data_IF_380498268074
#
_entry.id   IF_380498268074
#
_cell.length_a   1.000
_cell.length_b   1.000
_cell.length_c   1.000
_cell.angle_alpha   90.00
_cell.angle_beta   90.00
_cell.angle_gamma   90.00
#
_symmetry.space_group_name_H-M   'P 1'
#
loop_
_entity.id
_entity.type
_entity.pdbx_description
1 polymer ?
#
# COMPACT_ATOMS: atom_id res chain seq x y z
N UNK A 1 7.08 -7.59 -16.96
CA UNK A 1 7.43 -6.53 -16.77
C UNK A 1 7.15 -5.41 -16.76
N UNK A 2 5.63 -4.84 -16.99
CA UNK A 2 4.86 -3.66 -17.00
C UNK A 2 4.76 -3.11 -15.13
N UNK A 3 4.46 -4.14 -14.40
CA UNK A 3 4.09 -3.97 -12.97
C UNK A 3 5.49 -3.42 -12.22
N UNK A 4 6.79 -4.54 -12.38
CA UNK A 4 7.65 -3.75 -11.97
C UNK A 4 8.50 -2.43 -12.55
N UNK A 5 7.97 -2.11 -13.67
CA UNK A 5 8.50 -0.85 -14.75
C UNK A 5 7.44 0.30 -13.76
N UNK A 6 6.46 -0.16 -13.25
CA UNK A 6 5.58 0.99 -12.80
C UNK A 6 6.08 1.05 -11.19
N UNK A 7 6.48 0.36 -10.97
CA UNK A 7 7.20 0.43 -9.39
C UNK A 7 8.25 1.45 -9.69
N UNK A 8 9.14 1.00 -10.47
CA UNK A 8 10.67 2.17 -10.77
C UNK A 8 10.46 3.44 -11.57
N UNK A 9 9.42 3.38 -12.44
CA UNK A 9 8.61 4.84 -12.42
C UNK A 9 8.37 5.36 -11.11
N UNK A 10 7.81 5.08 -10.25
CA UNK A 10 6.62 5.32 -9.11
C UNK A 10 7.90 6.05 -8.82
N UNK A 11 9.08 5.43 -7.83
CA UNK A 11 10.08 5.50 -6.97
C UNK A 11 10.90 6.68 -8.01
N UNK A 12 11.49 6.26 -9.14
CA UNK A 12 12.25 7.30 -10.04
C UNK A 12 11.80 8.75 -9.56
N UNK A 13 10.39 9.23 -10.38
CA UNK A 13 9.54 10.64 -10.17
C UNK A 13 9.42 10.79 -8.95
N UNK A 14 9.38 10.65 -7.63
CA UNK A 14 9.38 11.14 -6.44
C UNK A 14 11.04 11.03 -5.89
N UNK A 15 11.89 10.58 -6.46
CA UNK A 15 13.25 10.68 -5.93
C UNK A 15 13.86 11.73 -6.77
N UNK A 16 13.58 12.19 -8.06
CA UNK A 16 13.54 13.44 -8.83
C UNK A 16 13.23 14.22 -8.05
N UNK A 17 11.95 14.57 -8.01
CA UNK A 17 11.09 15.73 -7.40
C UNK A 17 11.85 15.89 -5.95
N UNK A 18 12.15 14.93 -5.50
CA UNK A 18 13.12 14.86 -3.99
C UNK A 18 14.38 15.49 -4.11
N UNK A 19 15.25 14.88 -5.30
CA UNK A 19 16.14 16.04 -5.13
C UNK A 19 16.70 17.38 -5.28
N UNK A 20 15.66 17.76 -6.09
CA UNK A 20 15.66 18.96 -6.09
C UNK A 20 15.22 19.91 -5.39
N UNK A 21 14.55 19.81 -4.42
CA UNK A 21 14.17 20.53 -3.38
C UNK A 21 13.10 21.48 -3.85
N UNK A 22 12.36 21.51 -4.83
CA UNK A 22 11.92 22.09 -5.17
C UNK A 22 10.62 22.17 -4.38
N UNK A 23 10.04 21.95 -3.67
CA UNK A 23 8.62 21.59 -2.89
C UNK A 23 8.85 22.64 -1.52
N UNK A 24 10.34 23.09 -0.69
CA UNK A 24 10.79 23.33 0.47
C UNK A 24 10.71 21.97 1.50
N UNK A 25 11.06 20.78 1.25
CA UNK A 25 11.35 20.40 1.79
C UNK A 25 13.11 19.91 1.51
N UNK A 26 13.93 19.55 2.58
CA UNK A 26 15.20 19.72 2.01
C UNK A 26 15.95 18.52 1.37
N UNK A 27 16.73 19.11 0.68
CA UNK A 27 17.31 18.52 -0.72
C UNK A 27 18.23 17.64 0.03
N UNK A 28 18.21 15.98 -1.22
CA UNK A 28 18.83 15.01 -0.26
C UNK A 28 20.01 15.12 -1.14
N UNK A 29 20.57 13.98 -0.16
CA UNK A 29 22.54 14.34 -0.04
C UNK A 29 22.91 13.57 -1.29
N UNK A 30 24.11 13.08 -1.87
CA UNK A 30 24.27 12.70 -2.77
C UNK A 30 24.56 11.00 -2.57
N UNK A 31 24.51 10.87 -1.57
CA UNK A 31 25.02 9.72 -0.91
C UNK A 31 22.92 9.38 -0.78
N UNK A 32 22.18 9.24 -0.21
CA UNK A 32 21.07 8.79 -0.43
C UNK A 32 20.53 8.39 -1.66
N UNK A 33 20.41 9.95 -2.71
CA UNK A 33 20.64 9.71 -3.79
C UNK A 33 20.99 8.39 -4.13
N UNK A 34 22.39 7.88 -4.80
CA UNK A 34 23.37 6.86 -4.62
C UNK A 34 22.50 5.19 -4.13
N UNK A 35 22.24 5.36 -2.68
CA UNK A 35 21.67 4.53 -2.46
C UNK A 35 20.07 4.05 -2.76
N UNK A 36 19.20 4.93 -3.11
CA UNK A 36 18.52 4.55 -3.88
C UNK A 36 18.43 4.23 -5.25
N UNK A 37 19.55 4.99 -6.15
CA UNK A 37 19.96 4.49 -7.32
C UNK A 37 19.95 2.73 -7.47
N UNK A 38 21.29 2.53 -6.16
CA UNK A 38 21.36 1.16 -6.38
C UNK A 38 20.37 0.22 -5.75
N UNK A 39 19.36 0.72 -5.28
CA UNK A 39 18.23 -0.45 -4.96
C UNK A 39 17.45 -0.54 -5.71
N UNK A 40 17.20 1.00 -6.86
CA UNK A 40 16.09 0.25 -8.19
C UNK A 40 17.03 -0.45 -9.66
N UNK A 41 18.41 -0.13 -9.20
CA UNK A 41 19.32 -0.67 -10.37
C UNK A 41 18.90 -2.32 -9.68
N UNK A 42 19.39 -2.65 -8.41
CA UNK A 42 18.88 -4.10 -8.30
C UNK A 42 17.33 -4.66 -8.88
N UNK A 43 16.72 -3.72 -8.03
CA UNK A 43 15.23 -4.27 -8.62
C UNK A 43 15.09 -4.48 -9.81
N UNK A 44 15.64 -3.52 -10.99
CA UNK A 44 15.47 -3.57 -12.30
C UNK A 44 16.51 -5.34 -13.08
N UNK A 45 17.39 -5.26 -12.25
CA UNK A 45 18.00 -6.26 -12.26
C UNK A 45 17.53 -7.65 -12.37
N UNK A 46 17.22 -7.79 -10.94
CA UNK A 46 15.99 -8.82 -10.48
C UNK A 46 15.24 -9.10 -11.96
N UNK A 47 14.19 -8.04 -12.40
CA UNK A 47 13.45 -8.06 -13.14
C UNK A 47 14.17 -8.45 -14.22
N UNK A 48 15.14 -8.01 -14.83
CA UNK A 48 15.92 -8.71 -16.31
C UNK A 48 16.20 -10.12 -16.09
N UNK A 49 16.52 -11.07 -15.10
CA UNK A 49 16.79 -12.21 -15.19
C UNK A 49 15.61 -13.07 -15.23
N UNK A 50 14.75 -12.59 -15.12
CA UNK A 50 13.40 -14.16 -14.99
C UNK A 50 12.77 -13.18 -16.53
N UNK A 51 12.89 -12.11 -17.18
CA UNK A 51 11.98 -11.15 -17.96
C UNK A 51 12.63 -11.45 -19.53
N UNK A 52 13.85 -12.12 -19.33
CA UNK A 52 14.65 -12.51 -20.96
C UNK A 52 13.44 -13.68 -21.72
N UNK A 53 12.65 -14.23 -21.41
CA UNK A 53 11.87 -15.22 -21.76
C UNK A 53 10.81 -14.97 -22.17
N UNK A 54 10.14 -13.65 -22.20
CA UNK A 54 8.76 -14.10 -22.46
C UNK A 54 8.60 -13.59 -24.08
N UNK A 55 7.58 -14.74 -24.19
CA UNK A 55 7.43 -15.11 -26.23
C UNK A 55 6.70 -13.23 -26.25
N UNK A 56 7.40 -12.89 -27.48
CA UNK A 56 6.65 -12.12 -28.76
C UNK A 56 5.67 -12.18 -28.70
N UNK A 57 4.85 -11.63 -28.27
CA UNK A 57 2.82 -11.65 -28.93
C UNK A 57 1.90 -12.36 -28.24
N UNK A 58 2.28 -12.90 -26.93
CA UNK A 58 1.40 -13.03 -25.99
C UNK A 58 0.69 -11.90 -25.33
N UNK A 59 -0.83 -12.10 -26.08
CA UNK A 59 -1.64 -11.15 -25.50
C UNK A 59 -1.99 -11.65 -24.06
N UNK A 60 -1.45 -10.56 -23.10
CA UNK A 60 -2.53 -11.13 -21.60
C UNK A 60 -3.94 -11.59 -21.65
N UNK A 61 -4.58 -13.05 -20.98
CA UNK A 61 -5.89 -12.72 -21.46
C UNK A 61 -6.47 -12.00 -21.13
N UNK A 62 -7.06 -11.31 -21.91
CA UNK A 62 -7.99 -10.37 -22.16
C UNK A 62 -9.23 -11.41 -22.02
N UNK A 63 -9.76 -12.08 -21.89
CA UNK A 63 -10.73 -12.86 -21.14
C UNK A 63 -10.74 -12.49 -20.31
N UNK A 64 -12.23 -11.74 -19.60
CA UNK A 64 -12.96 -11.36 -18.15
C UNK A 64 -13.23 -13.03 -17.62
N UNK A 65 -12.18 -13.81 -17.17
CA UNK A 65 -12.75 -15.10 -16.27
C UNK A 65 -13.57 -14.22 -15.18
N UNK A 66 -15.01 -14.63 -15.54
CA UNK A 66 -15.72 -14.24 -14.20
C UNK A 66 -15.51 -15.22 -13.13
N UNK A 67 -15.57 -14.74 -12.02
CA UNK A 67 -15.61 -15.47 -10.66
C UNK A 67 -16.96 -15.86 -10.96
N UNK A 68 -16.68 -17.74 -10.01
CA UNK A 68 -17.74 -18.20 -10.07
C UNK A 68 -19.25 -17.23 -9.21
N UNK A 69 -20.33 -16.87 -9.52
CA UNK A 69 -21.54 -16.34 -8.72
C UNK A 69 -21.58 -17.18 -7.58
N UNK A 70 -21.00 -17.59 -7.16
CA UNK A 70 -21.28 -18.04 -5.46
C UNK A 70 -20.24 -16.96 -4.82
N UNK A 71 -18.51 -16.76 -4.90
CA UNK A 71 -17.83 -16.36 -4.78
C UNK A 71 -18.14 -14.72 -5.02
N UNK A 72 -18.71 -14.18 -6.15
CA UNK A 72 -18.90 -12.57 -6.23
C UNK A 72 -20.12 -12.21 -5.60
N UNK A 73 -21.22 -13.43 -4.96
CA UNK A 73 -22.06 -12.83 -4.34
C UNK A 73 -21.53 -12.72 -2.61
N UNK A 74 -20.68 -13.61 -2.45
CA UNK A 74 -19.92 -13.74 -1.15
C UNK A 74 -19.39 -12.37 -1.16
N UNK A 75 -18.49 -11.84 -1.84
CA UNK A 75 -17.87 -10.33 -2.16
C UNK A 75 -18.59 -9.65 -1.60
N UNK A 76 -19.69 -9.29 -2.73
CA UNK A 76 -20.53 -8.57 -2.13
C UNK A 76 -21.20 -8.45 -0.86
N UNK A 77 -21.54 -9.68 -0.26
CA UNK A 77 -21.99 -9.40 0.87
C UNK A 77 -21.23 -9.24 1.98
N UNK A 78 -19.70 -9.67 2.03
CA UNK A 78 -18.40 -8.96 2.90
C UNK A 78 -18.61 -7.67 2.87
N UNK A 79 -18.92 -6.58 1.74
CA UNK A 79 -18.47 -5.01 1.37
C UNK A 79 -19.76 -4.89 2.01
N UNK A 80 -21.01 -5.33 1.82
CA UNK A 80 -22.14 -4.66 2.13
C UNK A 80 -21.92 -4.65 4.02
N UNK A 81 -21.82 -5.89 4.49
CA UNK A 81 -21.38 -6.25 6.12
C UNK A 81 -20.80 -5.14 6.35
N UNK A 82 -19.65 -5.15 5.47
CA UNK A 82 -18.71 -3.72 6.28
C UNK A 82 -18.71 -2.53 6.08
N UNK A 83 -19.78 -2.29 5.20
CA UNK A 83 -20.08 -0.63 4.92
C UNK A 83 -21.34 -0.50 6.16
N UNK A 84 -21.88 -1.72 6.33
CA UNK A 84 -23.26 -1.74 7.47
C UNK A 84 -22.29 -1.38 8.75
N UNK A 85 -20.97 -1.92 9.55
CA UNK A 85 -20.81 -2.35 10.68
C UNK A 85 -20.13 -0.71 10.58
N UNK A 86 -19.07 -0.29 9.38
CA UNK A 86 -18.70 0.92 9.47
C UNK A 86 -19.82 1.76 9.75
N UNK A 87 -21.18 2.27 8.96
CA UNK A 87 -21.93 2.99 9.62
C UNK A 87 -22.02 2.87 10.61
N UNK A 88 -22.41 1.94 11.29
CA UNK A 88 -23.11 2.07 13.23
C UNK A 88 -21.80 2.35 13.87
N UNK A 89 -20.54 1.99 13.96
CA UNK A 89 -19.57 2.97 14.23
C UNK A 89 -19.30 4.38 14.18
N UNK A 90 -19.43 4.68 12.61
CA UNK A 90 -19.71 6.41 12.84
C UNK A 90 -20.54 6.80 13.34
N UNK A 91 -21.82 6.19 13.49
CA UNK A 91 -23.05 7.12 14.15
C UNK A 91 -22.98 6.76 15.64
N UNK A 92 -21.91 5.83 16.17
CA UNK A 92 -21.48 5.60 17.87
C UNK A 92 -20.30 6.61 18.02
N UNK A 93 -19.65 7.09 16.90
CA UNK A 93 -18.60 7.69 17.21
C UNK A 93 -18.81 9.42 17.15
N UNK A 94 -19.78 9.90 16.09
CA UNK A 94 -20.37 11.09 15.66
C UNK A 94 -21.41 11.64 16.46
N UNK A 95 -22.44 10.44 16.49
CA UNK A 95 -23.49 10.98 16.87
C UNK A 95 -23.82 10.73 18.47
N UNK A 96 -23.86 9.49 19.12
CA UNK A 96 -23.86 9.26 20.57
C UNK A 96 -22.80 9.78 21.46
N UNK A 97 -21.57 9.81 21.14
CA UNK A 97 -20.69 10.19 21.99
C UNK A 97 -20.20 11.40 21.52
N UNK A 98 -20.62 12.51 20.34
CA UNK A 98 -20.13 13.51 20.37
C UNK A 98 -18.56 13.90 20.40
N UNK A 99 -17.90 12.55 19.19
CA UNK A 99 -16.23 13.34 19.54
C UNK A 99 -16.02 13.67 18.65
N UNK A 100 -15.30 14.74 19.27
CA UNK A 100 -14.42 15.73 18.24
C UNK A 100 -13.63 14.78 17.13
N UNK A 101 -13.13 15.37 15.89
CA UNK A 101 -12.52 14.60 14.97
C UNK A 101 -11.05 14.34 15.11
N UNK A 102 -10.62 15.70 16.23
CA UNK A 102 -9.37 15.92 16.65
C UNK A 102 -8.62 15.16 17.39
N UNK A 103 -10.09 14.96 18.92
CA UNK A 103 -9.64 14.76 19.53
C UNK A 103 -9.80 13.15 19.34
N UNK A 104 -10.42 12.43 18.36
CA UNK A 104 -11.08 11.19 18.09
C UNK A 104 -9.39 10.53 17.85
N UNK A 105 -8.90 11.14 16.70
CA UNK A 105 -7.38 11.37 16.05
C UNK A 105 -6.54 10.59 17.13
N UNK A 106 -6.71 11.79 17.62
CA UNK A 106 -4.60 12.01 18.99
C UNK A 106 -5.28 10.54 19.92
N UNK A 107 -6.15 10.22 20.56
CA UNK A 107 -6.71 8.99 20.89
C UNK A 107 -6.28 8.01 20.23
N UNK A 108 -6.59 7.66 18.83
CA UNK A 108 -6.18 6.87 18.18
C UNK A 108 -4.62 6.54 17.87
N UNK A 109 -4.08 7.33 17.64
CA UNK A 109 -2.35 7.45 17.46
C UNK A 109 -1.58 7.60 18.84
N UNK A 110 -2.48 8.14 20.16
CA UNK A 110 -2.11 7.69 21.40
C UNK A 110 -1.81 6.66 21.72
N UNK A 111 -2.48 4.93 21.33
CA UNK A 111 -2.54 3.83 21.31
C UNK A 111 -3.15 3.94 22.79
N UNK A 112 -4.42 4.80 22.89
CA UNK A 112 -5.02 4.93 24.18
C UNK A 112 -6.49 3.65 23.88
N UNK A 113 -6.36 3.15 24.78
CA UNK A 113 -7.70 1.43 24.60
C UNK A 113 -9.14 2.23 24.55
N UNK A 114 -9.31 3.25 24.61
CA UNK A 114 -10.51 4.39 24.93
C UNK A 114 -11.28 4.36 23.68
N UNK A 115 -10.49 4.52 22.25
CA UNK A 115 -11.51 3.92 21.29
C UNK A 115 -11.81 2.46 21.01
N UNK A 116 -11.65 1.35 21.73
CA UNK A 116 -12.33 0.32 21.68
C UNK A 116 -13.95 0.38 21.85
N UNK A 117 -14.36 1.15 22.68
CA UNK A 117 -15.51 1.57 23.35
C UNK A 117 -16.31 1.93 21.87
N UNK A 118 -15.60 2.59 20.75
CA UNK A 118 -16.93 2.75 19.95
C UNK A 118 -17.12 1.80 18.88
N UNK A 119 -16.21 0.80 19.39
CA UNK A 119 -16.65 -0.50 18.40
C UNK A 119 -17.26 -1.90 19.23
N UNK A 120 -18.09 -0.93 20.30
CA UNK A 120 -18.08 -2.17 21.20
C UNK A 120 -17.83 -3.09 21.97
N UNK A 121 -16.46 -2.79 21.84
CA UNK A 121 -15.63 -3.68 23.37
C UNK A 121 -14.53 -3.63 21.98
N UNK A 122 -13.76 -4.81 22.59
CA UNK A 122 -12.10 -4.88 22.31
C UNK A 122 -12.28 -6.10 21.17
N UNK A 123 -13.67 -6.88 21.46
CA UNK A 123 -14.14 -7.81 20.38
C UNK A 123 -14.31 -7.22 19.25
N UNK A 124 -15.60 -6.51 19.23
CA UNK A 124 -15.76 -5.44 17.83
C UNK A 124 -14.71 -4.59 16.97
N UNK A 125 -14.03 -4.30 17.81
CA UNK A 125 -12.57 -3.79 17.53
C UNK A 125 -12.10 -4.53 16.77
N UNK A 126 -11.43 -5.50 17.21
CA UNK A 126 -11.00 -6.65 16.56
C UNK A 126 -11.30 -7.49 15.39
N UNK A 127 -12.80 -6.91 15.55
CA UNK A 127 -13.71 -7.94 14.38
C UNK A 127 -13.67 -6.83 13.28
N UNK A 128 -13.79 -5.47 13.34
CA UNK A 128 -13.56 -4.62 12.16
C UNK A 128 -12.66 -4.57 11.57
N UNK A 129 -11.48 -4.81 12.55
CA UNK A 129 -9.72 -4.66 11.67
C UNK A 129 -9.50 -5.88 10.86
N UNK A 130 -10.08 -7.22 11.33
CA UNK A 130 -10.15 -8.24 10.43
C UNK A 130 -10.65 -8.30 9.11
N UNK A 131 -12.02 -7.92 9.30
CA UNK A 131 -12.90 -7.73 8.22
C UNK A 131 -12.69 -6.23 7.62
N UNK A 132 -11.35 -5.26 8.17
CA UNK A 132 -10.93 -4.14 6.71
C UNK A 132 -9.71 -5.37 6.22
N UNK A 133 -9.53 -6.11 6.73
CA UNK A 133 -7.59 -6.30 6.20
C UNK A 133 -8.27 -7.40 5.17
N UNK A 134 -9.85 -8.05 4.74
CA UNK A 134 -10.65 -8.50 3.85
C UNK A 134 -11.14 -7.88 3.00
N UNK A 135 -11.27 -6.61 2.84
CA UNK A 135 -11.61 -5.59 2.27
C UNK A 135 -10.87 -5.53 1.37
N UNK A 136 -9.58 -5.27 2.05
CA UNK A 136 -8.27 -4.45 1.56
C UNK A 136 -7.57 -6.03 0.23
N UNK A 137 -7.96 -6.98 1.00
CA UNK A 137 -7.09 -8.42 0.62
C UNK A 137 -8.03 -8.39 -1.20
N UNK A 138 -9.37 -8.25 -1.23
CA UNK A 138 -10.17 -8.51 -1.96
C UNK A 138 -10.40 -7.07 -3.02
N UNK A 139 -9.91 -6.16 -2.72
CA UNK A 139 -9.50 -4.70 -3.58
C UNK A 139 -9.14 -5.35 -5.45
N UNK A 140 -7.56 -6.22 -5.33
CA UNK A 140 -7.57 -6.67 -6.80
C UNK A 140 -8.65 -7.62 -7.41
N UNK A 141 -9.12 -8.66 -6.47
CA UNK A 141 -9.99 -9.02 -7.47
C UNK A 141 -11.40 -8.90 -7.88
N UNK A 142 -11.55 -7.60 -6.89
CA UNK A 142 -13.08 -6.74 -7.34
C UNK A 142 -12.64 -5.78 -8.94
N UNK A 143 -11.18 -5.34 -8.59
CA UNK A 143 -10.89 -4.36 -9.93
C UNK A 143 -10.43 -5.33 -11.14
N UNK A 144 -10.23 -6.87 -10.71
CA UNK A 144 -10.32 -7.52 -11.98
C UNK A 144 -11.29 -8.17 -12.53
N UNK A 145 -12.19 -8.16 -11.77
CA UNK A 145 -13.31 -8.64 -12.20
C UNK A 145 -14.45 -7.87 -12.89
N UNK A 146 -14.00 -6.45 -12.72
CA UNK A 146 -15.17 -5.58 -13.55
C UNK A 146 -16.59 -4.99 -13.34
N UNK A 147 -17.34 -5.62 -12.74
CA UNK A 147 -18.43 -5.45 -11.90
C UNK A 147 -18.60 -4.32 -11.75
N UNK A 148 -19.00 -3.09 -11.92
CA UNK A 148 -19.15 -1.82 -11.94
C UNK A 148 -19.64 -1.69 -10.12
N UNK A 149 -20.63 -2.12 -10.16
CA UNK A 149 -21.34 -2.55 -8.57
C UNK A 149 -20.33 -2.83 -7.56
N UNK A 150 -19.53 -4.08 -7.92
CA UNK A 150 -18.99 -4.52 -6.74
C UNK A 150 -18.07 -3.52 -6.61
N UNK A 151 -17.33 -2.76 -7.93
CA UNK A 151 -16.25 -2.02 -7.80
C UNK A 151 -16.87 -0.65 -7.10
N UNK A 152 -17.95 -0.21 -7.20
CA UNK A 152 -18.43 1.01 -6.52
C UNK A 152 -18.42 0.22 -4.67
N UNK A 153 -19.30 -0.42 -4.57
CA UNK A 153 -19.53 -1.10 -3.08
C UNK A 153 -17.77 -1.16 -2.35
N UNK A 154 -16.58 -1.52 -2.91
CA UNK A 154 -15.31 -1.91 -2.71
C UNK A 154 -14.99 -0.24 -2.60
N UNK A 155 -14.93 0.54 -3.40
CA UNK A 155 -14.41 1.98 -3.17
C UNK A 155 -15.30 3.05 -2.15
N UNK A 156 -16.52 2.36 -1.66
CA UNK A 156 -17.32 3.30 -0.46
C UNK A 156 -17.00 2.74 0.43
N UNK A 157 -16.48 0.77 0.42
CA UNK A 157 -16.29 0.56 1.70
C UNK A 157 -14.88 0.73 2.74
N UNK A 158 -13.82 1.27 1.17
CA UNK A 158 -12.82 2.00 1.47
C UNK A 158 -12.60 3.27 2.07
N UNK A 159 -13.67 4.18 1.55
CA UNK A 159 -13.82 5.68 2.01
C UNK A 159 -14.55 5.68 3.40
N UNK A 160 -15.31 4.90 3.76
CA UNK A 160 -15.88 4.68 4.77
C UNK A 160 -14.49 4.16 6.05
N UNK A 161 -13.59 3.55 5.45
CA UNK A 161 -12.11 3.13 6.61
C UNK A 161 -11.73 4.23 7.07
N UNK A 162 -11.37 4.97 5.57
CA UNK A 162 -10.65 6.45 5.72
C UNK A 162 -11.36 7.05 6.86
N UNK A 163 -12.36 7.59 6.60
CA UNK A 163 -12.98 7.94 7.43
C UNK A 163 -13.25 7.96 8.82
N UNK A 164 -13.25 6.83 9.03
CA UNK A 164 -13.30 6.07 10.62
C UNK A 164 -11.94 6.60 11.41
N UNK A 165 -11.16 6.33 10.16
CA UNK A 165 -9.49 5.88 10.63
C UNK A 165 -8.76 7.10 10.45
N UNK A 166 -9.42 8.22 10.24
CA UNK A 166 -9.05 9.27 9.35
C UNK A 166 -7.30 9.33 8.43
N UNK A 167 -7.79 8.29 7.95
CA UNK A 167 -6.69 8.12 6.76
C UNK A 167 -7.09 8.26 5.49
N UNK A 168 -5.56 8.19 4.53
CA UNK A 168 -6.29 7.78 3.18
C UNK A 168 -6.22 7.04 2.65
N UNK A 169 -5.57 5.95 3.44
CA UNK A 169 -4.75 4.23 2.45
C UNK A 169 -5.30 3.49 1.63
N UNK A 170 -7.07 3.18 2.18
CA UNK A 170 -7.88 2.94 1.55
C UNK A 170 -8.11 3.01 -0.13
N UNK A 171 -8.85 4.64 0.35
CA UNK A 171 -8.86 4.80 -1.42
C UNK A 171 -7.73 5.36 -1.83
N UNK A 172 -6.52 5.44 -1.47
CA UNK A 172 -4.72 5.37 -1.90
C UNK A 172 -5.06 4.41 -2.66
N UNK A 173 -5.05 2.95 -1.95
CA UNK A 173 -4.45 1.61 -2.17
C UNK A 173 -5.73 1.37 -3.47
N UNK A 174 -6.78 1.76 -3.38
CA UNK A 174 -7.77 1.51 -4.51
C UNK A 174 -7.31 2.32 -5.82
N UNK A 175 -7.16 3.44 -5.52
CA UNK A 175 -6.40 3.97 -6.85
C UNK A 175 -5.05 3.42 -7.13
N UNK A 176 -4.07 3.13 -6.97
CA UNK A 176 -3.33 2.48 -7.14
C UNK A 176 -3.43 0.84 -7.88
N UNK A 177 -3.98 0.22 -6.98
CA UNK A 177 -4.47 -1.00 -7.85
C UNK A 177 -5.36 -0.81 -8.87
N UNK A 178 -6.35 0.12 -8.95
CA UNK A 178 -6.67 0.27 -10.15
C UNK A 178 -5.90 0.93 -11.21
N UNK A 179 -4.99 1.72 -11.00
CA UNK A 179 -4.22 2.12 -11.98
C UNK A 179 -3.06 0.80 -12.82
N UNK A 180 -2.31 0.03 -11.60
CA UNK A 180 -2.30 -0.76 -11.83
C UNK A 180 -2.25 -2.19 -12.98
N UNK A 181 -3.91 -2.29 -12.54
CA UNK A 181 -4.89 -3.29 -13.31
C UNK A 181 -4.82 -2.45 -14.64
N UNK A 182 -5.31 -1.17 -15.00
CA UNK A 182 -5.66 -0.77 -15.85
C UNK A 182 -4.32 -0.64 -16.54
N UNK A 183 -3.16 -0.94 -16.50
CA UNK A 183 -1.66 -0.81 -17.32
C UNK A 183 -1.13 -2.19 -17.42
N UNK A 184 -1.61 -3.17 -16.15
CA UNK A 184 -1.50 -4.77 -17.20
C UNK A 184 -2.31 -4.70 -17.87
N UNK A 185 -3.54 -4.41 -18.05
CA UNK A 185 -4.45 -5.17 -18.73
C UNK A 185 -4.96 -4.21 -20.01
N UNK A 186 -3.86 -2.98 -20.19
CA UNK A 186 -4.08 -2.47 -21.17
C UNK A 186 -5.30 -1.39 -21.39
N UNK A 187 -6.04 -1.27 -20.71
CA UNK A 187 -7.55 -0.24 -20.13
C UNK A 187 -6.91 1.22 -20.55
N UNK A 188 -7.57 1.69 -21.34
CA UNK A 188 -7.30 3.43 -21.68
C UNK A 188 -7.44 3.69 -20.69
N UNK A 189 -6.61 5.03 -21.28
CA UNK A 189 -5.57 6.29 -19.84
C UNK A 189 -7.15 6.64 -19.16
N UNK A 190 -8.26 7.12 -20.00
CA UNK A 190 -9.40 8.01 -20.19
C UNK A 190 -9.92 7.65 -18.44
N UNK A 191 -10.28 6.16 -18.26
CA UNK A 191 -10.68 5.99 -16.78
C UNK A 191 -9.59 6.04 -15.67
N UNK A 192 -8.25 6.10 -15.75
CA UNK A 192 -7.30 6.07 -14.83
C UNK A 192 -6.94 7.87 -14.84
N UNK A 193 -7.64 8.80 -15.25
CA UNK A 193 -7.14 10.01 -14.91
C UNK A 193 -8.91 10.78 -14.75
N UNK A 194 -9.86 9.86 -14.60
CA UNK A 194 -11.17 9.80 -14.00
C UNK A 194 -10.80 9.74 -12.46
N UNK A 195 -10.60 8.61 -12.28
CA UNK A 195 -10.12 7.93 -10.87
C UNK A 195 -9.12 8.74 -10.26
N UNK A 196 -8.15 8.92 -11.18
CA UNK A 196 -6.96 9.77 -10.46
C UNK A 196 -7.98 11.28 -9.87
N UNK A 197 -8.51 11.48 -10.60
CA UNK A 197 -9.15 12.97 -10.07
C UNK A 197 -10.29 12.93 -8.98
N UNK A 198 -11.10 12.40 -8.87
CA UNK A 198 -11.59 11.52 -7.88
C UNK A 198 -10.61 11.42 -6.56
N UNK A 199 -9.55 10.56 -7.15
CA UNK A 199 -8.61 10.48 -5.42
C UNK A 199 -8.05 12.10 -5.44
N UNK A 200 -7.98 12.87 -6.18
CA UNK A 200 -6.97 14.14 -5.89
C UNK A 200 -8.44 14.85 -5.10
N UNK A 201 -9.55 14.86 -5.67
CA UNK A 201 -11.08 15.73 -4.88
C UNK A 201 -10.94 15.10 -3.44
N UNK A 202 -10.73 13.59 -2.99
CA UNK A 202 -10.88 13.11 -2.10
C UNK A 202 -9.72 13.27 -0.46
N UNK A 203 -8.66 13.31 -1.28
CA UNK A 203 -7.05 13.92 -0.34
C UNK A 203 -7.23 15.44 -0.66
N UNK A 204 -7.79 15.83 -1.11
CA UNK A 204 -8.06 17.81 -0.61
C UNK A 204 -9.00 17.61 0.66
N UNK A 205 -10.48 17.06 0.19
CA UNK A 205 -11.43 17.02 1.25
C UNK A 205 -10.96 16.92 2.56
N UNK A 206 -10.18 15.60 2.68
CA UNK A 206 -9.37 15.33 3.66
C UNK A 206 -8.31 16.40 4.84
N UNK A 207 -7.54 16.63 3.41
CA UNK A 207 -6.42 17.62 3.78
C UNK A 207 -7.26 19.01 4.46
N UNK A 208 -8.62 19.46 4.12
CA UNK A 208 -8.96 20.45 4.43
C UNK A 208 -9.82 20.50 5.79
N UNK A 209 -10.36 18.69 5.72
CA UNK A 209 -10.57 18.45 7.55
C UNK A 209 -9.55 18.40 8.30
N UNK A 210 -8.57 18.63 8.16
CA UNK A 210 -7.57 17.96 8.68
C UNK A 210 -6.53 19.76 9.15
N UNK A 211 -6.22 20.52 8.48
CA UNK A 211 -6.04 21.86 8.67
C UNK A 211 -6.66 23.21 8.11
N UNK A 212 -7.30 23.22 9.12
CA UNK A 212 -8.20 24.33 9.11
C UNK A 212 -8.34 25.84 8.74
N UNK A 213 -6.64 25.89 8.34
CA UNK A 213 -5.65 27.21 8.64
C UNK A 213 -4.98 27.75 7.02
N UNK A 214 -4.68 26.78 6.25
CA UNK A 214 -3.78 26.88 4.99
C UNK A 214 -4.69 27.65 3.68
N UNK A 215 -4.39 28.11 2.66
CA UNK A 215 -3.89 28.47 1.53
C UNK A 215 -4.43 26.68 0.97
N UNK A 216 -5.35 26.49 -0.01
CA UNK A 216 -5.94 25.61 -0.12
C UNK A 216 -4.96 24.62 -1.42
N UNK A 217 -4.54 25.63 -2.12
CA UNK A 217 -3.46 25.14 -3.53
C UNK A 217 -2.58 24.56 -2.80
N UNK A 218 -1.42 25.42 -1.66
CA UNK A 218 -0.18 24.96 -1.04
C UNK A 218 -0.55 23.90 -0.10
N UNK A 219 -1.80 23.31 0.50
CA UNK A 219 -1.94 22.60 1.19
C UNK A 219 -2.26 21.60 0.32
N UNK A 220 -2.69 21.41 -0.95
CA UNK A 220 -2.59 20.65 -2.01
C UNK A 220 -1.36 19.94 -2.09
N UNK A 221 -0.60 20.62 -2.56
CA UNK A 221 0.82 20.34 -3.16
C UNK A 221 1.62 19.56 -1.53
N UNK A 222 1.61 20.38 -0.80
CA UNK A 222 2.43 19.69 0.69
C UNK A 222 1.37 18.36 1.03
N UNK A 223 0.13 18.19 0.79
CA UNK A 223 -0.15 17.21 1.37
C UNK A 223 -0.22 15.82 0.94
N UNK A 224 0.12 16.01 -1.14
CA UNK A 224 0.08 14.78 -2.24
C UNK A 224 1.81 14.53 -1.56
N UNK A 225 2.05 15.61 -2.67
CA UNK A 225 3.60 15.81 -3.21
C UNK A 225 4.52 15.34 -1.98
N UNK A 226 4.76 16.32 -1.20
CA UNK A 226 5.35 16.25 0.01
C UNK A 226 5.35 14.99 1.15
N UNK A 227 4.39 14.31 0.67
CA UNK A 227 3.84 13.14 1.39
C UNK A 227 4.46 11.85 0.65
N UNK A 228 4.97 11.53 -0.63
CA UNK A 228 5.42 11.38 -1.01
C UNK A 228 7.27 11.28 -0.85
N UNK A 229 7.49 12.36 -1.00
CA UNK A 229 8.62 12.97 -0.65
C UNK A 229 9.62 12.78 0.46
N UNK A 230 8.48 12.74 1.96
CA UNK A 230 9.52 13.15 2.91
C UNK A 230 9.70 12.09 3.06
N UNK A 231 9.43 10.46 2.91
CA UNK A 231 10.40 9.16 3.04
C UNK A 231 11.56 9.41 2.76
N UNK A 232 11.31 10.00 1.68
CA UNK A 232 13.07 10.44 0.98
C UNK A 232 14.34 11.02 1.69
N UNK A 233 13.14 11.83 2.52
CA UNK A 233 14.12 13.07 3.02
C UNK A 233 14.25 12.54 4.35
N UNK A 234 13.75 11.80 5.06
CA UNK A 234 13.79 11.23 5.98
C UNK A 234 14.82 10.04 6.64
N UNK A 235 14.96 9.56 5.20
CA UNK A 235 16.03 8.59 5.10
C UNK A 235 16.80 9.09 5.41
N UNK A 236 17.24 10.12 4.45
CA UNK A 236 19.11 10.91 4.21
C UNK A 236 18.92 11.49 5.40
N UNK A 237 17.96 12.40 6.09
CA UNK A 237 18.80 13.09 7.25
C UNK A 237 18.86 12.10 8.38
N UNK A 238 17.97 11.08 8.93
CA UNK A 238 17.80 10.44 9.82
C UNK A 238 19.13 8.94 9.91
N UNK A 239 18.95 8.16 8.29
CA UNK A 239 19.81 7.42 8.53
C UNK A 239 21.07 7.96 7.85
N UNK A 240 21.13 8.14 6.92
CA UNK A 240 22.72 8.64 5.91
C UNK A 240 23.18 9.62 7.01
N UNK A 241 22.48 10.75 7.06
CA UNK A 241 23.04 12.20 7.18
C UNK A 241 23.83 11.85 8.97
N UNK A 242 23.10 11.85 9.66
CA UNK A 242 22.42 12.33 11.07
C UNK A 242 22.59 10.59 11.87
N UNK A 243 22.33 9.78 11.55
CA UNK A 243 22.55 8.14 12.27
C UNK A 243 21.59 8.27 13.34
N UNK A 244 20.25 8.76 13.05
CA UNK A 244 19.38 9.17 14.79
C UNK A 244 18.97 7.52 15.01
N UNK A 245 18.35 7.12 13.89
CA UNK A 245 17.84 5.33 14.05
C UNK A 245 19.25 4.80 14.09
N UNK A 246 19.79 4.20 15.10
CA UNK A 246 20.88 3.19 15.49
C UNK A 246 19.96 2.41 15.26
N UNK A 247 19.25 1.28 14.61
CA UNK A 247 18.75 0.12 14.80
C UNK A 247 19.45 -1.32 14.06
N UNK A 248 20.26 -1.74 14.66
CA UNK A 248 21.10 -3.11 15.13
C UNK A 248 20.16 -4.44 15.21
N UNK A 249 18.82 -4.09 15.35
CA UNK A 249 18.04 -4.96 15.63
C UNK A 249 17.70 -6.08 14.34
N UNK A 250 17.88 -7.73 14.88
CA UNK A 250 17.90 -8.35 13.42
C UNK A 250 16.19 -8.78 13.21
N UNK A 251 16.04 -7.37 11.97
CA UNK A 251 15.10 -7.67 11.25
C UNK A 251 13.88 -6.82 11.95
N UNK A 252 13.88 -6.19 12.94
CA UNK A 252 12.37 -4.94 13.12
C UNK A 252 12.46 -4.44 12.58
N UNK A 253 13.17 -3.56 11.67
CA UNK A 253 12.06 -2.79 10.58
C UNK A 253 12.19 -3.65 9.44
N UNK A 254 13.05 -4.32 9.20
CA UNK A 254 12.21 -5.24 7.64
C UNK A 254 11.24 -5.74 8.05
N UNK A 255 10.93 -7.20 8.89
CA UNK A 255 9.94 -8.10 9.47
C UNK A 255 9.56 -7.61 10.36
N UNK A 256 9.58 -6.54 10.80
CA UNK A 256 8.08 -5.43 11.84
C UNK A 256 7.41 -6.42 12.52
N UNK A 257 5.68 -6.19 12.18
CA UNK A 257 5.18 -7.15 13.05
C UNK A 257 5.45 -8.89 12.86
N UNK A 258 6.24 -9.38 11.89
CA UNK A 258 6.23 -10.54 11.61
C UNK A 258 7.21 -11.26 12.60
N UNK A 259 7.97 -10.26 13.33
CA UNK A 259 8.65 -11.02 13.93
C UNK A 259 8.03 -11.27 15.43
N UNK A 260 6.81 -11.16 15.47
CA UNK A 260 5.95 -11.66 16.94
C UNK A 260 5.97 -13.35 16.57
N UNK A 261 6.71 -13.78 15.78
CA UNK A 261 7.14 -15.43 15.51
C UNK A 261 7.99 -15.57 16.34
N UNK A 262 8.86 -14.85 16.64
CA UNK A 262 9.64 -15.32 17.83
C UNK A 262 9.62 -14.97 18.74
N UNK A 263 8.57 -13.92 19.49
CA UNK A 263 8.02 -13.69 20.94
C UNK A 263 7.96 -15.21 21.57
N UNK A 264 7.89 -16.37 21.53
CA UNK A 264 8.05 -17.69 22.66
C UNK A 264 9.65 -17.55 22.47
N UNK A 265 10.78 -17.24 22.11
CA UNK A 265 11.69 -17.02 22.19
C UNK A 265 12.47 -15.91 22.91
N UNK A 266 12.23 -14.82 22.74
CA UNK A 266 12.13 -13.69 23.26
C UNK A 266 11.17 -12.73 22.87
N UNK A 267 10.65 -12.84 24.65
CA UNK A 267 9.45 -11.97 25.21
C UNK A 267 9.74 -10.54 25.04
N UNK A 268 10.81 -9.76 25.00
CA UNK A 268 11.13 -8.54 24.94
C UNK A 268 11.05 -7.76 23.47
N UNK A 269 10.63 -9.39 22.13
CA UNK A 269 10.10 -8.52 21.05
C UNK A 269 9.30 -7.55 21.28
N UNK A 270 8.27 -7.53 21.47
CA UNK A 270 7.01 -6.96 21.30
C UNK A 270 7.23 -5.09 21.95
N UNK A 271 8.01 -5.24 23.06
CA UNK A 271 8.67 -3.70 23.74
C UNK A 271 9.71 -3.41 23.00
N UNK A 272 10.36 -3.94 22.12
CA UNK A 272 11.60 -3.64 21.06
C UNK A 272 10.91 -3.48 19.69
N UNK A 273 9.95 -3.66 19.44
CA UNK A 273 8.78 -3.51 18.02
C UNK A 273 7.82 -2.00 18.92
N UNK A 274 7.68 -1.74 19.96
CA UNK A 274 6.47 -0.91 19.96
C UNK A 274 7.31 0.27 20.46
N UNK A 275 9.15 -0.33 21.10
CA UNK A 275 10.22 1.26 21.13
C UNK A 275 10.35 1.58 19.33
N UNK A 276 10.55 0.52 18.59
CA UNK A 276 11.02 1.50 17.47
C UNK A 276 10.16 2.09 16.82
N UNK A 277 7.90 1.29 16.60
CA UNK A 277 7.19 2.13 15.95
C UNK A 277 7.30 3.62 16.88
N UNK A 278 7.41 3.83 18.25
CA UNK A 278 7.44 5.36 18.88
C UNK A 278 8.40 6.02 17.95
N UNK A 279 9.77 5.63 17.60
CA UNK A 279 10.52 6.02 17.22
C UNK A 279 9.71 6.49 15.30
N UNK A 280 9.16 5.00 14.97
CA UNK A 280 8.95 6.17 13.84
C UNK A 280 7.78 7.01 14.06
N UNK A 281 7.30 7.25 15.24
CA UNK A 281 5.62 8.30 15.09
C UNK A 281 6.46 9.80 16.22
N UNK A 282 8.17 9.71 15.99
CA UNK A 282 8.60 11.12 16.18
C UNK A 282 8.45 11.97 15.06
N UNK A 283 8.39 13.37 15.06
CA UNK A 283 7.98 14.41 14.15
C UNK A 283 9.47 15.37 13.93
N UNK A 284 10.29 14.66 12.73
CA UNK A 284 11.40 16.11 12.18
C UNK A 284 10.84 17.25 11.59
N UNK A 285 11.37 17.91 11.45
CA UNK A 285 11.42 19.22 10.76
C UNK A 285 11.99 18.88 9.39
N UNK A 286 11.58 18.82 7.90
CA UNK A 286 12.48 19.06 6.80
C UNK A 286 12.50 20.02 6.12
N UNK A 287 11.70 21.10 7.17
CA UNK A 287 11.52 21.86 5.74
C UNK A 287 12.56 23.12 5.47
N UNK A 288 12.84 23.57 4.92
CA UNK A 288 14.38 24.28 4.46
C UNK A 288 14.60 25.53 4.49
N UNK A 289 13.27 26.66 5.28
CA UNK A 289 13.40 28.05 4.94
C UNK A 289 12.17 27.89 6.17
N UNK A 290 11.42 26.82 6.69
CA UNK A 290 10.50 27.30 7.58
C UNK A 290 10.12 25.65 7.99
N UNK A 291 9.39 25.59 9.19
CA UNK A 291 8.61 24.03 9.88
C UNK A 291 7.74 23.46 9.23
N UNK A 292 8.23 22.53 8.88
CA UNK A 292 7.28 21.11 8.40
C UNK A 292 7.69 20.09 8.63
N UNK A 293 6.89 19.77 10.02
CA UNK A 293 7.21 18.38 10.35
C UNK A 293 6.44 17.25 9.86
N UNK A 294 7.38 16.18 9.57
CA UNK A 294 6.73 15.13 9.19
C UNK A 294 7.12 14.08 10.32
N UNK A 295 6.44 13.05 10.20
CA UNK A 295 6.66 11.92 10.87
C UNK A 295 7.54 10.72 10.35
N UNK A 296 8.22 9.64 11.46
CA UNK A 296 9.86 9.11 10.56
C UNK A 296 8.62 7.75 9.72
N UNK A 297 7.94 8.24 8.59
CA UNK A 297 7.73 6.89 7.52
C UNK A 297 9.09 6.39 6.81
N UNK A 298 9.45 6.07 6.54
CA UNK A 298 10.79 5.53 5.58
C UNK A 298 9.75 4.88 4.76
N UNK A 299 10.68 4.79 3.64
CA UNK A 299 10.68 4.09 2.50
C UNK A 299 10.77 2.42 2.96
N UNK A 300 10.35 1.45 1.80
CA UNK A 300 11.30 0.09 1.95
C UNK A 300 12.31 0.19 1.82
N UNK A 301 12.79 0.51 1.30
CA UNK A 301 14.39 1.08 1.31
C UNK A 301 14.91 1.38 2.75
N UNK A 302 14.69 2.49 3.78
CA UNK A 302 15.08 2.63 4.59
C UNK A 302 14.60 1.69 5.64
N UNK A 303 13.26 1.07 6.04
CA UNK A 303 13.57 -0.17 6.67
C UNK A 303 14.26 -1.43 6.89
N UNK A 304 14.92 -1.57 5.42
CA UNK A 304 15.62 -2.86 4.91
C UNK A 304 17.37 -2.34 5.34
N UNK A 305 17.46 -0.77 4.96
CA UNK A 305 18.80 -0.53 5.17
C UNK A 305 18.93 -0.55 6.32
N UNK A 306 18.16 0.04 7.67
CA UNK A 306 18.01 0.16 8.98
C UNK A 306 18.68 -1.60 9.28
N UNK A 307 18.35 -2.26 9.24
CA UNK A 307 18.18 -3.90 9.59
C UNK A 307 19.81 -4.27 9.03
N UNK A 308 20.41 -4.20 7.52
CA UNK A 308 20.85 -5.18 6.89
C UNK A 308 21.72 -4.37 6.14
N UNK A 309 21.84 -2.94 6.16
CA UNK A 309 22.69 -1.63 5.12
C UNK A 309 22.31 -1.81 3.82
N UNK A 310 23.32 -1.27 3.19
CA UNK A 310 22.97 -1.44 1.95
C UNK A 310 22.97 -2.27 0.81
N UNK A 311 24.15 -3.12 1.06
CA UNK A 311 23.80 -4.26 0.84
C UNK A 311 22.69 -5.20 0.81
N UNK A 312 22.31 -5.11 2.18
CA UNK A 312 21.01 -6.46 2.51
C UNK A 312 19.46 -5.89 1.74
N UNK A 313 19.77 -4.28 1.30
CA UNK A 313 18.51 -3.39 0.89
C UNK A 313 18.75 -3.90 -0.59
N UNK A 314 20.29 -4.23 -1.11
CA UNK A 314 20.31 -4.21 -2.74
C UNK A 314 19.47 -5.77 -2.84
N UNK A 315 20.65 -6.39 -2.21
CA UNK A 315 19.46 -8.54 -2.12
C UNK A 315 17.89 -8.26 -1.72
N UNK A 316 17.35 -7.25 -1.08
CA UNK A 316 15.51 -7.51 -1.18
C UNK A 316 15.49 -7.05 -2.24
N UNK A 317 15.90 -5.66 -2.71
CA UNK A 317 15.33 -4.88 -4.07
C UNK A 317 15.46 -5.91 -5.21
N UNK A 318 16.32 -7.08 -5.27
CA UNK A 318 16.76 -7.68 -6.53
C UNK A 318 15.60 -8.77 -6.49
N UNK A 319 15.28 -9.56 -5.12
CA UNK A 319 14.26 -10.54 -4.99
C UNK A 319 13.24 -10.62 -5.29
N UNK A 320 13.06 -8.78 -4.72
CA UNK A 320 11.67 -8.30 -4.75
C UNK A 320 11.69 -8.45 -6.60
N UNK A 321 12.32 -7.44 -7.65
CA UNK A 321 11.75 -7.14 -8.72
C UNK A 321 11.82 -8.95 -9.34
N UNK A 322 12.64 -10.02 -9.19
CA UNK A 322 13.13 -11.26 -9.75
C UNK A 322 11.21 -12.01 -8.88
N UNK A 323 10.79 -11.43 -8.24
CA UNK A 323 9.51 -12.41 -7.72
C UNK A 323 8.73 -11.70 -8.37
N UNK A 324 8.33 -10.21 -8.51
CA UNK A 324 7.22 -9.75 -9.27
C UNK A 324 7.13 -10.22 -10.30
N UNK A 325 8.04 -10.00 -11.42
CA UNK A 325 8.18 -10.32 -12.82
C UNK A 325 8.05 -12.12 -12.92
N UNK A 326 8.29 -12.83 -11.88
CA UNK A 326 7.80 -14.13 -12.01
C UNK A 326 5.99 -14.28 -11.45
N UNK A 327 5.73 -13.92 -10.58
CA UNK A 327 4.49 -13.70 -10.54
C UNK A 327 3.64 -12.97 -11.94
N UNK A 328 4.29 -11.84 -12.56
CA UNK A 328 3.83 -10.86 -13.75
C UNK A 328 3.54 -12.44 -14.98
N UNK A 329 4.85 -12.97 -15.47
CA UNK A 329 4.21 -14.03 -16.34
C UNK A 329 3.50 -14.94 -16.10
N UNK A 330 3.34 -15.59 -15.09
CA UNK A 330 2.26 -16.45 -14.52
C UNK A 330 0.97 -16.05 -14.76
N UNK A 331 0.75 -14.52 -14.62
CA UNK A 331 -0.72 -13.87 -14.84
C UNK A 331 -1.16 -14.18 -16.13
N UNK A 332 -0.21 -14.72 -17.25
CA UNK A 332 -0.39 -14.98 -18.77
C UNK A 332 -1.37 -16.28 -18.33
N UNK A 333 -0.83 -17.29 -17.81
CA UNK A 333 -1.77 -18.39 -17.39
C UNK A 333 -2.82 -18.75 -16.77
N UNK A 334 -3.24 -17.70 -15.80
CA UNK A 334 -4.08 -17.92 -14.93
C UNK A 334 -4.62 -16.59 -14.23
N UNK A 335 -6.01 -15.96 -13.85
CA UNK A 335 -6.37 -15.11 -13.34
C UNK A 335 -5.84 -14.96 -12.03
N UNK A 336 -5.61 -16.09 -11.17
CA UNK A 336 -5.11 -15.97 -9.50
C UNK A 336 -3.64 -15.38 -9.96
N UNK A 337 -2.85 -15.52 -10.59
CA UNK A 337 -1.75 -14.65 -10.91
C UNK A 337 -1.81 -13.21 -11.44
N UNK A 338 -2.69 -13.18 -12.15
CA UNK A 338 -2.97 -11.89 -12.83
C UNK A 338 -3.09 -10.98 -11.43
N UNK A 339 -4.51 -11.40 -10.50
CA UNK A 339 -4.57 -10.76 -9.34
C UNK A 339 -3.89 -10.60 -8.78
N UNK A 340 -2.49 -11.77 -8.05
CA UNK A 340 -1.60 -11.60 -7.47
C UNK A 340 -0.60 -10.34 -7.75
N UNK A 341 -0.43 -10.10 -8.87
CA UNK A 341 0.11 -9.07 -10.09
C UNK A 341 0.06 -7.72 -9.44
N UNK A 342 -1.56 -7.50 -9.70
CA UNK A 342 -1.79 -6.08 -9.28
C UNK A 342 -1.90 -6.22 -7.39
N UNK A 343 -1.80 -7.30 -6.82
CA UNK A 343 -1.91 -6.50 -6.00
C UNK A 343 -0.63 -6.54 -5.45
N UNK A 344 0.90 -7.31 -5.56
CA UNK A 344 1.82 -7.15 -4.94
C UNK A 344 2.94 -5.90 -5.86
N UNK A 345 2.41 -5.50 -7.00
CA UNK A 345 2.74 -4.50 -7.64
C UNK A 345 2.52 -2.91 -6.91
N UNK A 346 1.02 -3.68 -6.32
CA UNK A 346 0.22 -2.19 -5.55
C UNK A 346 1.13 -2.08 -4.61
N UNK A 347 1.42 -3.25 -3.62
CA UNK A 347 2.34 -2.86 -2.11
C UNK A 347 3.45 -2.27 -2.27
N UNK A 348 4.34 -2.93 -3.57
CA UNK A 348 5.52 -2.20 -3.76
C UNK A 348 5.24 -0.89 -3.83
N UNK A 349 4.22 -0.07 -4.57
CA UNK A 349 4.11 1.41 -4.80
C UNK A 349 3.88 1.82 -2.98
N UNK A 350 2.78 1.25 -3.02
CA UNK A 350 2.32 1.51 -1.25
C UNK A 350 3.66 1.78 -0.57
N UNK A 351 4.37 1.08 -0.49
CA UNK A 351 5.88 1.06 0.15
C UNK A 351 6.90 2.28 0.36
N UNK A 352 6.28 2.59 -0.73
CA UNK A 352 6.91 4.57 -0.80
C UNK A 352 6.67 4.95 0.37
N UNK A 353 5.75 4.85 1.45
CA UNK A 353 5.46 5.92 2.58
C UNK A 353 6.00 5.21 3.38
N UNK A 354 6.12 3.87 4.20
CA UNK A 354 6.77 2.96 4.54
C UNK A 354 6.56 1.21 4.63
N UNK A 355 7.66 1.13 5.43
CA UNK A 355 7.88 -0.51 5.26
C UNK A 355 6.47 -1.71 5.04
N UNK A 356 6.00 -2.27 4.34
CA UNK A 356 4.68 -2.84 4.30
C UNK A 356 4.49 -3.37 5.56
N UNK A 357 5.78 -3.86 5.78
CA UNK A 357 5.80 -5.26 7.69
C UNK A 357 5.40 -4.26 8.63
N UNK A 358 5.58 -3.28 8.49
CA UNK A 358 5.50 -2.12 10.07
C UNK A 358 3.69 -1.88 9.62
N UNK A 359 3.04 -1.81 8.78
CA UNK A 359 1.70 -1.86 8.38
C UNK A 359 0.34 -2.28 8.53
N UNK A 360 -0.67 -1.89 8.23
CA UNK A 360 -1.73 -3.17 7.85
C UNK A 360 -1.68 -3.77 7.03
N UNK A 361 -0.95 -3.56 5.91
CA UNK A 361 -0.18 -4.45 5.44
C UNK A 361 0.43 -6.10 5.49
N UNK A 362 0.84 -6.12 6.23
CA UNK A 362 1.65 -7.34 6.82
C UNK A 362 0.74 -8.26 7.06
N UNK A 363 -0.84 -7.70 7.75
CA UNK A 363 -1.97 -8.61 7.97
C UNK A 363 -2.33 -9.16 6.74
N UNK A 364 -2.88 -7.98 5.90
CA UNK A 364 -3.37 -7.84 4.55
C UNK A 364 -3.10 -9.32 3.80
N UNK A 365 -0.95 -8.94 3.53
CA UNK A 365 -0.61 -10.28 2.80
C UNK A 365 -1.05 -11.63 3.52
N UNK A 366 -1.29 -11.66 4.43
CA UNK A 366 -1.91 -13.21 5.04
C UNK A 366 -2.62 -13.61 4.60
N UNK A 367 -3.99 -12.25 4.71
CA UNK A 367 -5.38 -12.59 4.45
C UNK A 367 -5.31 -12.89 3.37
N UNK A 368 -5.23 -12.13 2.29
CA UNK A 368 -4.76 -12.23 0.99
C UNK A 368 -4.63 -13.44 0.63
N UNK A 369 -3.47 -14.47 0.89
CA UNK A 369 -2.93 -15.79 0.39
C UNK A 369 -4.17 -16.42 0.83
N UNK A 370 -4.73 -16.49 2.25
CA UNK A 370 -6.10 -17.52 2.34
C UNK A 370 -7.09 -17.57 1.46
N UNK A 371 -7.28 -15.93 1.21
CA UNK A 371 -8.42 -15.67 0.08
C UNK A 371 -7.98 -16.10 -1.75
N UNK A 372 -6.55 -16.10 -1.49
CA UNK A 372 -6.65 -16.73 -3.22
C UNK A 372 -6.46 -18.00 -3.32
N UNK A 373 -6.36 -19.20 -2.43
CA UNK A 373 -6.83 -20.43 -1.36
C UNK A 373 -8.29 -20.81 -1.84
N UNK A 374 -8.76 -19.87 -1.31
CA UNK A 374 -10.10 -20.09 -1.23
C UNK A 374 -10.95 -19.38 -2.63
N UNK A 375 -11.15 -19.00 -2.88
CA UNK A 375 -11.71 -18.07 -4.63
C UNK A 375 -11.17 -19.05 -5.49
N UNK A 376 -12.34 -19.69 -6.66
CA UNK A 376 -12.08 -20.42 -7.54
C UNK A 376 -12.53 -19.49 -8.79
N UNK A 377 -12.51 -19.23 -9.45
CA UNK A 377 -12.61 -18.72 -11.03
C UNK A 377 -13.30 -20.04 -11.72
N UNK A 378 -14.53 -19.58 -12.24
CA UNK A 378 -14.89 -20.32 -13.62
C UNK A 378 -13.87 -21.03 -14.74
N UNK A 379 -13.38 -21.84 -14.71
CA UNK A 379 -12.73 -22.45 -15.88
C UNK A 379 -13.33 -22.16 -16.82
N UNK A 380 -12.81 -21.12 -17.75
CA UNK A 380 -13.41 -20.96 -19.34
C UNK A 380 -12.61 -22.56 -19.93
N UNK A 381 -13.81 -23.16 -20.37
CA UNK A 381 -13.40 -24.53 -21.64
C UNK A 381 -11.83 -24.28 -22.10
N UNK A 382 -10.87 -24.42 -21.36
CA UNK A 382 -9.18 -24.25 -22.27
C UNK A 382 -9.33 -24.88 -22.77
N UNK A 383 -10.02 -25.84 -23.20
CA UNK A 383 -10.19 -26.99 -24.60
C UNK A 383 -10.07 -26.74 -25.25
N UNK A 384 -11.13 -25.22 -25.97
CA UNK A 384 -11.78 -24.82 -26.78
C UNK A 384 -10.36 -23.82 -27.66
N UNK A 385 -10.49 -23.23 -26.47
CA UNK A 385 -9.35 -22.25 -27.23
C UNK A 385 -7.44 -22.78 -28.01
N UNK A 386 -7.09 -23.69 -26.51
CA UNK A 386 -6.30 -24.96 -27.53
C UNK A 386 -6.07 -25.52 -28.65
N UNK A 387 -7.55 -26.19 -28.42
CA UNK A 387 -7.81 -26.64 -30.55
C UNK A 387 -8.00 -25.90 -31.12
N UNK A 388 -8.33 -24.24 -30.97
CA UNK A 388 -8.41 -24.14 -32.42
C UNK A 388 -6.78 -23.41 -32.66
N UNK A 389 -6.06 -23.03 -31.85
CA UNK A 389 -4.37 -22.63 -31.93
C UNK A 389 -3.66 -23.24 -32.36
N UNK A 390 -4.06 -24.64 -32.36
CA UNK A 390 -3.48 -25.67 -32.63
C UNK A 390 -3.88 -26.42 -34.43
N UNK A 391 -5.01 -25.68 -35.02
CA UNK A 391 -5.44 -26.05 -36.24
C UNK A 391 -4.98 -24.68 -37.15
N UNK A 392 -4.50 -24.54 -36.83
CA UNK A 392 -3.66 -22.80 -37.44
C UNK A 392 -1.98 -23.35 -37.51
#
# INVERSE_FOLDING_TARGET
MRGGMLVIAWYSIFLLISATGMTGLNKLSTEAILCYIAFLFCFFFGMMLDGVSLPNGMKMLQQEQKIKKRHASAIVLIYCFFIFYSLIALLNIYYFNKVDLSSYRQAFFDGSRDNVKYFYGVFGFYFYYLLSLLVFALVPYTIITNSKKTISLCFFALLLYDIIFLSRTGVYYFILSYIVSSILLKKGIKKIIIVGMVALLFSLIMSYTRDMKSDIIGTLFSSIINYHIAPFVLFDENIISNHLIKYNGAGLASLGIYNIIFYPIDSSIMSSINDFRAQLNEFYDLGVNRYLPYNAYYTSLGGVYIDSGLIGSMMVSFMTGFIIVGIEKSAFKSTKFLVSSVFFTTLCMESIFSPITLNIFAFTIIVYLVVLMVLKYENSDDNTIFKKYRAK
#
